data_IF_298185243834
#
_entry.id   IF_298185243834
#
_cell.length_a   1.000
_cell.length_b   1.000
_cell.length_c   1.000
_cell.angle_alpha   90.00
_cell.angle_beta   90.00
_cell.angle_gamma   90.00
#
_symmetry.space_group_name_H-M   'P 1'
#
loop_
_entity.id
_entity.type
_entity.pdbx_description
1 polymer ?
#
# COMPACT_ATOMS: atom_id res chain seq x y z
N UNK A 1 -5.05 37.76 3.76
CA UNK A 1 -3.97 38.37 3.07
C UNK A 1 -3.01 37.08 2.45
N UNK A 2 -2.87 36.87 1.32
CA UNK A 2 -2.46 35.79 0.64
C UNK A 2 -0.52 36.11 0.55
N UNK A 3 -0.40 34.94 1.11
CA UNK A 3 1.20 34.37 1.18
C UNK A 3 1.58 33.59 0.02
N UNK A 4 2.22 33.78 -1.03
CA UNK A 4 2.61 32.51 -2.33
C UNK A 4 3.91 32.63 -2.02
N UNK A 5 4.05 31.30 -2.32
CA UNK A 5 5.40 30.59 -2.26
C UNK A 5 5.86 31.03 -3.61
N UNK A 6 7.24 31.35 -3.85
CA UNK A 6 8.31 31.77 -4.88
C UNK A 6 8.31 30.16 -4.97
N UNK A 7 8.67 29.92 -6.56
CA UNK A 7 9.44 28.45 -6.94
C UNK A 7 10.55 28.81 -6.76
N UNK A 8 11.77 28.05 -6.12
CA UNK A 8 13.09 28.21 -6.19
C UNK A 8 13.48 27.17 -7.50
N UNK A 9 13.57 27.33 -8.47
CA UNK A 9 14.15 26.68 -10.11
C UNK A 9 16.02 27.01 -9.26
N UNK A 10 16.23 25.70 -9.07
CA UNK A 10 17.88 24.84 -9.22
C UNK A 10 18.12 24.66 -10.14
N UNK A 11 18.70 25.00 -10.97
CA UNK A 11 19.50 24.72 -12.36
C UNK A 11 20.37 24.27 -12.00
N UNK A 12 20.55 23.04 -12.03
CA UNK A 12 21.70 22.06 -11.82
C UNK A 12 22.72 22.09 -13.06
N UNK A 13 23.73 22.31 -13.64
CA UNK A 13 24.33 22.92 -14.67
C UNK A 13 25.09 21.33 -14.80
N UNK A 14 24.96 21.51 -15.77
CA UNK A 14 25.92 19.95 -16.56
C UNK A 14 27.46 19.68 -16.19
N UNK A 15 27.80 18.50 -16.03
CA UNK A 15 29.08 18.49 -15.37
C UNK A 15 29.55 17.28 -16.36
N UNK A 16 30.51 18.03 -17.73
CA UNK A 16 30.82 17.32 -18.39
C UNK A 16 31.94 16.25 -18.42
N UNK A 17 31.68 15.37 -19.41
CA UNK A 17 31.73 13.86 -19.44
C UNK A 17 33.58 13.67 -19.53
N UNK A 18 34.02 13.12 -18.76
CA UNK A 18 35.50 13.42 -19.77
C UNK A 18 35.65 12.06 -19.22
N UNK A 19 36.40 11.09 -20.15
CA UNK A 19 37.12 9.64 -20.54
C UNK A 19 37.67 8.97 -19.73
N UNK A 20 37.79 7.57 -19.02
CA UNK A 20 38.24 6.50 -19.12
C UNK A 20 38.16 5.21 -19.27
N UNK A 21 38.82 4.52 -20.51
CA UNK A 21 38.06 3.64 -21.28
C UNK A 21 39.98 2.74 -20.08
N UNK A 22 39.50 2.01 -19.54
CA UNK A 22 40.57 0.92 -18.41
C UNK A 22 40.01 -0.50 -18.89
N UNK A 23 39.73 -1.02 -19.88
CA UNK A 23 40.06 -2.64 -19.83
C UNK A 23 41.02 -3.56 -19.07
N UNK A 24 40.93 -3.81 -17.70
CA UNK A 24 41.38 -4.73 -16.93
C UNK A 24 40.82 -5.87 -16.67
N UNK A 25 40.84 -7.16 -17.67
CA UNK A 25 40.37 -8.32 -17.91
C UNK A 25 40.51 -8.93 -16.49
N UNK A 26 39.63 -9.14 -15.16
CA UNK A 26 39.65 -9.76 -14.42
C UNK A 26 38.61 -10.80 -14.80
N UNK A 27 39.21 -12.20 -15.04
CA UNK A 27 39.09 -13.26 -15.30
C UNK A 27 38.36 -14.22 -13.73
N UNK A 28 37.46 -13.10 -12.96
CA UNK A 28 36.36 -13.64 -12.08
C UNK A 28 35.93 -15.01 -12.39
N UNK A 29 36.35 -16.11 -11.56
CA UNK A 29 35.63 -17.38 -11.67
C UNK A 29 34.53 -16.89 -11.02
N UNK A 30 33.23 -16.84 -11.67
CA UNK A 30 31.94 -16.70 -11.02
C UNK A 30 31.94 -18.64 -10.87
N UNK A 31 31.86 -18.57 -9.54
CA UNK A 31 31.18 -19.88 -8.91
C UNK A 31 29.77 -19.32 -9.29
N UNK A 32 29.19 -19.95 -9.93
CA UNK A 32 27.79 -19.87 -10.42
C UNK A 32 26.94 -20.12 -9.26
N UNK A 33 26.28 -19.56 -8.69
CA UNK A 33 24.86 -19.97 -7.78
C UNK A 33 24.85 -21.49 -7.86
N UNK A 34 24.94 -22.10 -6.84
CA UNK A 34 24.92 -23.45 -7.46
C UNK A 34 23.28 -23.94 -6.82
N UNK A 35 22.30 -24.63 -7.66
CA UNK A 35 20.82 -24.84 -7.44
C UNK A 35 20.65 -24.96 -5.87
N UNK A 36 20.29 -23.89 -5.51
CA UNK A 36 19.84 -24.40 -4.22
C UNK A 36 19.07 -25.24 -4.04
N UNK A 37 19.41 -27.03 -3.24
CA UNK A 37 18.47 -27.65 -3.02
C UNK A 37 16.90 -27.53 -2.31
N UNK A 38 15.39 -28.09 -2.57
CA UNK A 38 14.24 -27.19 -2.39
C UNK A 38 14.44 -27.27 -1.42
N UNK A 39 13.71 -26.44 -0.61
CA UNK A 39 13.62 -25.32 0.82
C UNK A 39 12.89 -26.35 1.63
N UNK A 40 11.64 -27.02 1.09
CA UNK A 40 10.19 -27.42 1.57
C UNK A 40 9.15 -26.88 1.57
N UNK A 41 9.78 -25.00 1.39
CA UNK A 41 8.46 -23.98 1.69
C UNK A 41 8.79 -23.37 0.10
N UNK A 42 9.18 -24.27 -0.80
CA UNK A 42 9.57 -23.86 -2.72
C UNK A 42 8.29 -24.36 -3.35
N UNK A 43 7.05 -23.73 -3.29
CA UNK A 43 5.90 -23.93 -3.63
C UNK A 43 4.57 -24.08 -3.12
N UNK A 44 4.95 -22.90 -1.91
CA UNK A 44 3.70 -22.56 -0.96
C UNK A 44 3.51 -21.56 -1.59
N UNK A 45 2.45 -22.06 -1.99
CA UNK A 45 1.33 -20.95 -2.44
C UNK A 45 0.66 -19.91 -1.50
N UNK A 46 0.84 -18.39 -1.56
CA UNK A 46 0.39 -17.68 -0.55
C UNK A 46 -0.64 -17.39 -0.98
N UNK A 47 -2.06 -18.23 -0.29
CA UNK A 47 -3.37 -17.70 -0.99
C UNK A 47 -3.36 -16.44 -1.09
N UNK A 48 -4.03 -16.24 -2.27
CA UNK A 48 -4.61 -15.05 -2.93
C UNK A 48 -6.33 -15.13 -2.01
N UNK A 49 -5.85 -14.74 -0.86
CA UNK A 49 -7.37 -14.30 -0.08
C UNK A 49 -8.01 -13.31 -0.95
N UNK A 50 -8.53 -13.59 -2.23
CA UNK A 50 -9.23 -12.49 -3.20
C UNK A 50 -10.77 -13.06 -1.93
N UNK A 51 -11.31 -11.94 -1.42
CA UNK A 51 -12.59 -12.83 -0.60
C UNK A 51 -13.69 -12.50 -2.05
N UNK A 52 -14.88 -13.20 -1.40
CA UNK A 52 -15.74 -13.47 -2.21
C UNK A 52 -16.95 -12.39 -2.10
N UNK A 53 -17.65 -11.70 -3.18
CA UNK A 53 -18.14 -10.20 -2.84
C UNK A 53 -19.22 -10.61 -1.98
N UNK A 54 -19.58 -12.01 -1.85
CA UNK A 54 -21.03 -12.55 -0.97
C UNK A 54 -20.16 -12.82 1.22
N UNK A 55 -18.94 -12.48 0.74
CA UNK A 55 -18.22 -12.36 1.81
C UNK A 55 -18.54 -11.16 2.93
N UNK A 56 -19.11 -10.13 2.11
CA UNK A 56 -18.86 -8.98 2.66
C UNK A 56 -20.16 -8.09 3.55
N UNK A 57 -19.82 -8.07 4.65
CA UNK A 57 -21.03 -7.17 5.72
C UNK A 57 -21.13 -6.20 4.81
N UNK A 58 -22.74 -5.64 5.66
CA UNK A 58 -23.50 -4.26 5.11
C UNK A 58 -22.51 -3.68 5.80
N UNK A 59 -22.51 -2.20 4.84
CA UNK A 59 -21.57 -1.38 5.19
C UNK A 59 -22.26 -0.42 6.62
N UNK A 60 -21.00 -0.18 7.60
CA UNK A 60 -21.43 0.87 8.64
C UNK A 60 -20.99 2.45 8.40
N UNK A 61 -22.11 3.22 8.96
CA UNK A 61 -21.48 4.78 8.63
C UNK A 61 -22.54 4.71 7.02
N UNK A 62 -21.47 5.97 6.69
CA UNK A 62 -21.71 6.80 5.45
C UNK A 62 -22.07 5.68 4.08
N UNK A 63 -22.97 5.49 3.22
CA UNK A 63 -22.80 4.77 1.92
C UNK A 63 -22.46 4.50 1.24
N UNK A 64 -21.02 4.27 0.22
CA UNK A 64 -21.30 4.00 -0.95
C UNK A 64 -21.60 4.00 -2.04
N UNK A 65 -21.18 3.77 -3.27
CA UNK A 65 -21.23 3.00 -4.34
C UNK A 65 -21.32 1.30 -4.29
N UNK A 66 -21.97 0.80 -4.67
CA UNK A 66 -21.50 -1.02 -5.25
C UNK A 66 -20.38 -1.01 -5.85
N UNK A 67 -19.33 -1.67 -5.42
CA UNK A 67 -17.96 -1.78 -6.40
C UNK A 67 -18.17 -3.45 -6.80
N UNK A 68 -17.44 -3.97 -7.95
CA UNK A 68 -17.49 -5.30 -7.65
C UNK A 68 -18.65 -6.31 -7.07
N UNK A 69 -20.09 -5.88 -7.26
CA UNK A 69 -20.81 -6.77 -6.34
C UNK A 69 -20.95 -6.41 -4.93
N UNK A 70 -19.83 -5.38 -3.99
CA UNK A 70 -19.85 -5.27 -3.12
C UNK A 70 -20.02 -3.82 -3.03
N UNK A 71 -20.81 -3.77 -1.63
CA UNK A 71 -22.20 -2.07 -0.79
C UNK A 71 -20.09 -1.58 -0.45
N UNK A 72 -20.02 -0.06 -0.46
CA UNK A 72 -18.83 0.41 0.36
C UNK A 72 -19.12 1.22 1.22
N UNK A 73 -18.27 1.56 2.61
CA UNK A 73 -18.50 2.71 3.05
C UNK A 73 -17.94 3.88 2.86
N UNK A 74 -18.02 4.94 2.80
CA UNK A 74 -17.21 6.27 2.69
C UNK A 74 -16.75 6.57 3.53
N UNK A 75 -15.35 6.86 3.86
CA UNK A 75 -14.44 7.56 4.94
C UNK A 75 -13.69 8.34 4.65
N UNK A 76 -14.24 9.69 5.42
CA UNK A 76 -13.72 10.78 4.77
C UNK A 76 -12.55 11.15 5.52
N UNK A 77 -11.21 11.35 4.88
CA UNK A 77 -9.99 11.55 5.48
C UNK A 77 -9.02 12.59 5.05
N UNK A 78 -7.98 13.53 5.66
CA UNK A 78 -6.86 14.23 5.61
C UNK A 78 -5.88 13.07 4.74
N UNK A 79 -5.31 13.33 3.59
CA UNK A 79 -3.82 13.31 3.04
C UNK A 79 -3.12 14.93 2.80
N UNK A 80 -2.39 14.67 4.01
CA UNK A 80 -1.50 15.72 4.21
C UNK A 80 -2.81 17.12 4.61
N UNK A 81 -2.69 18.03 3.39
CA UNK A 81 -4.28 19.11 3.65
C UNK A 81 -5.47 18.98 2.96
N UNK A 82 -5.56 17.40 1.98
CA UNK A 82 -6.45 17.43 0.97
C UNK A 82 -7.56 17.02 1.76
N UNK A 83 -8.77 17.15 1.06
CA UNK A 83 -9.87 15.89 1.85
C UNK A 83 -10.38 14.89 0.66
N UNK A 84 -9.86 13.66 1.32
CA UNK A 84 -10.29 12.30 0.26
C UNK A 84 -10.74 11.53 1.07
N UNK A 85 -11.84 10.55 0.05
CA UNK A 85 -12.78 10.31 0.42
C UNK A 85 -12.55 8.03 -0.27
N UNK A 86 -11.90 7.71 0.43
CA UNK A 86 -11.75 6.40 0.31
C UNK A 86 -12.95 5.51 0.79
N UNK A 87 -13.01 4.60 -0.18
CA UNK A 87 -14.12 3.60 -0.18
C UNK A 87 -13.86 2.31 -0.02
N UNK A 88 -14.13 2.04 1.81
CA UNK A 88 -14.42 0.49 2.16
C UNK A 88 -15.23 -0.23 2.31
N UNK A 89 -14.94 -1.94 2.49
CA UNK A 89 -15.76 -2.55 3.17
C UNK A 89 -15.21 -3.35 3.89
N UNK A 90 -16.07 -4.11 4.94
CA UNK A 90 -15.17 -5.05 5.48
C UNK A 90 -16.00 -6.33 5.40
N UNK A 91 -14.88 -7.54 5.29
CA UNK A 91 -15.59 -9.27 5.30
C UNK A 91 -16.11 -9.66 6.48
N UNK A 92 -16.89 -10.89 6.53
CA UNK A 92 -17.57 -11.93 7.93
C UNK A 92 -16.32 -12.02 8.55
N UNK A 93 -14.88 -12.50 8.44
CA UNK A 93 -13.26 -12.31 8.97
C UNK A 93 -13.11 -11.20 9.85
N UNK A 94 -13.57 -9.83 9.02
CA UNK A 94 -13.49 -8.71 9.90
C UNK A 94 -12.11 -8.14 9.49
N UNK A 95 -11.78 -8.64 8.17
CA UNK A 95 -10.74 -7.67 7.67
C UNK A 95 -11.45 -6.21 6.47
N UNK A 96 -10.85 -5.18 7.19
CA UNK A 96 -11.26 -4.08 6.35
C UNK A 96 -10.37 -3.64 4.78
N UNK A 97 -11.16 -3.70 4.16
CA UNK A 97 -10.20 -3.66 2.67
C UNK A 97 -10.61 -2.22 1.85
N UNK A 98 -10.07 -2.13 0.85
CA UNK A 98 -10.14 -0.46 0.31
C UNK A 98 -10.45 -1.01 -1.18
N UNK A 99 -11.65 -0.55 -1.55
CA UNK A 99 -12.13 -0.67 -3.04
C UNK A 99 -11.94 0.49 -3.65
N UNK A 100 -11.35 1.25 -3.60
CA UNK A 100 -10.87 2.97 -4.39
C UNK A 100 -10.92 4.14 -3.86
N UNK A 101 -10.72 4.82 -4.08
CA UNK A 101 -10.40 6.55 -4.00
C UNK A 101 -11.45 7.52 -5.04
N UNK A 102 -12.98 8.23 -3.92
CA UNK A 102 -13.42 8.47 -5.02
C UNK A 102 -12.82 9.36 -5.75
N UNK A 103 -12.98 9.57 -7.09
CA UNK A 103 -12.78 10.98 -7.95
C UNK A 103 -11.08 10.14 -8.57
N UNK A 104 -10.67 9.23 -7.88
CA UNK A 104 -9.07 8.97 -8.53
C UNK A 104 -9.26 7.29 -8.89
N UNK A 105 -9.03 6.28 -8.21
CA UNK A 105 -9.08 5.35 -9.16
C UNK A 105 -10.31 4.15 -8.11
N UNK A 106 -10.56 3.20 -8.47
CA UNK A 106 -11.56 1.98 -8.20
C UNK A 106 -11.06 0.48 -8.68
N UNK A 107 -11.25 -0.27 -7.73
CA UNK A 107 -10.87 -1.80 -8.12
C UNK A 107 -11.81 -2.21 -9.58
N UNK A 108 -10.73 -2.84 -9.83
CA UNK A 108 -11.17 -3.84 -11.26
C UNK A 108 -10.89 -4.69 -11.60
N UNK A 109 -10.74 -4.82 -13.07
CA UNK A 109 -10.12 -6.01 -13.65
C UNK A 109 -8.56 -5.58 -13.82
N UNK A 110 -8.06 -4.71 -13.93
CA UNK A 110 -6.86 -4.07 -13.61
C UNK A 110 -6.25 -3.45 -12.53
N UNK A 111 -6.98 -3.53 -11.57
CA UNK A 111 -6.63 -2.60 -10.49
C UNK A 111 -7.36 -3.29 -9.13
N UNK A 112 -6.21 -4.20 -8.80
CA UNK A 112 -6.39 -5.27 -7.37
C UNK A 112 -6.92 -4.58 -5.97
N UNK A 113 -7.76 -5.42 -5.65
CA UNK A 113 -8.29 -4.70 -4.13
C UNK A 113 -7.09 -4.81 -3.37
N UNK A 114 -6.99 -3.95 -2.24
CA UNK A 114 -6.02 -3.51 -1.70
C UNK A 114 -6.30 -4.07 0.02
N UNK A 115 -5.71 -4.53 0.85
CA UNK A 115 -6.31 -4.61 2.26
C UNK A 115 -5.66 -3.40 3.15
N UNK A 116 -6.83 -2.75 3.45
CA UNK A 116 -6.82 -1.55 4.49
C UNK A 116 -6.27 -1.83 5.86
N UNK A 117 -7.08 -3.14 6.45
CA UNK A 117 -6.18 -3.51 8.11
C UNK A 117 -7.13 -4.67 8.14
N UNK A 118 -6.07 -5.55 9.04
CA UNK A 118 -6.58 -7.07 9.06
C UNK A 118 -7.47 -6.84 10.14
N UNK A 119 -8.29 -8.02 10.34
CA UNK A 119 -9.53 -8.36 11.80
C UNK A 119 -8.68 -8.29 13.16
N UNK A 120 -7.51 -8.58 13.16
CA UNK A 120 -6.72 -9.14 14.43
C UNK A 120 -5.52 -8.45 14.00
N UNK A 121 -4.98 -6.88 13.67
CA UNK A 121 -3.46 -6.62 13.41
C UNK A 121 -2.49 -6.87 14.95
N UNK A 122 -1.71 -6.87 14.61
CA UNK A 122 -0.44 -7.27 15.70
C UNK A 122 0.65 -6.17 15.64
N UNK A 123 1.46 -5.66 16.60
CA UNK A 123 2.70 -4.81 16.38
C UNK A 123 4.06 -5.79 15.75
N UNK A 124 4.16 -5.07 14.36
CA UNK A 124 5.30 -6.00 13.63
C UNK A 124 4.18 -6.47 12.68
N UNK A 125 3.42 -6.73 12.15
CA UNK A 125 2.33 -7.34 11.36
C UNK A 125 2.35 -6.02 9.92
N UNK A 126 3.03 -6.58 8.90
CA UNK A 126 3.31 -5.76 7.32
C UNK A 126 2.35 -6.30 6.05
N UNK A 127 1.97 -5.56 5.41
CA UNK A 127 1.39 -5.51 4.46
C UNK A 127 1.91 -4.56 3.42
N UNK A 128 1.36 -5.25 1.82
CA UNK A 128 1.45 -4.20 0.65
C UNK A 128 -0.29 -3.38 0.83
N UNK A 129 -0.57 -2.61 1.08
CA UNK A 129 -2.27 -1.68 0.73
C UNK A 129 -2.60 -1.91 -0.54
N UNK A 130 -1.62 -1.27 -1.07
CA UNK A 130 -2.40 -1.61 -2.59
C UNK A 130 -1.17 -2.17 -3.17
N UNK A 131 -1.50 -2.74 -4.19
CA UNK A 131 -1.02 -3.29 -5.65
C UNK A 131 -0.64 -2.86 -7.17
N UNK A 132 -1.56 -1.85 -7.16
CA UNK A 132 -1.69 -0.90 -8.46
C UNK A 132 -0.29 -0.63 -8.83
N UNK A 133 0.10 -0.88 -10.03
CA UNK A 133 1.54 -0.38 -10.05
C UNK A 133 1.12 1.01 -10.74
N UNK A 134 2.19 1.96 -10.29
CA UNK A 134 2.24 3.70 -10.77
C UNK A 134 1.48 4.09 -9.90
N UNK A 135 -0.08 3.75 -9.46
CA UNK A 135 -0.80 4.34 -8.92
C UNK A 135 -0.25 4.10 -7.17
N UNK A 136 -0.29 3.32 -6.89
CA UNK A 136 -0.30 3.32 -4.91
C UNK A 136 0.51 1.76 -4.70
N UNK A 137 2.08 2.64 -3.91
CA UNK A 137 2.22 1.10 -3.77
C UNK A 137 3.06 1.68 -2.67
N UNK A 138 1.90 0.96 -1.50
CA UNK A 138 1.91 1.56 0.26
C UNK A 138 2.75 0.39 0.88
N UNK A 139 3.17 0.18 2.08
CA UNK A 139 3.89 -0.94 2.74
C UNK A 139 3.47 -0.36 4.08
N UNK A 140 2.26 -0.42 4.67
CA UNK A 140 1.63 -0.62 6.12
C UNK A 140 2.63 -1.85 7.15
N UNK A 141 3.41 -1.09 8.47
CA UNK A 141 3.49 -1.72 9.55
C UNK A 141 3.07 -1.35 11.07
N UNK A 142 2.05 -2.42 11.53
CA UNK A 142 1.48 -1.92 12.76
C UNK A 142 2.55 -1.96 13.72
N UNK A 143 2.76 -0.26 14.19
CA UNK A 143 3.25 0.06 15.18
C UNK A 143 2.62 -0.14 16.73
N UNK A 144 1.42 -0.16 16.84
CA UNK A 144 0.32 -0.66 18.08
C UNK A 144 -0.73 -0.55 17.82
N UNK A 145 -0.77 -1.92 18.62
CA UNK A 145 -2.51 -2.47 18.67
C UNK A 145 -2.76 -2.76 19.79
N UNK A 146 -4.13 -2.07 20.09
CA UNK A 146 -5.06 -2.08 21.38
C UNK A 146 -6.47 -1.88 21.29
N UNK A 147 -6.71 -0.21 21.96
CA UNK A 147 -7.81 0.32 21.28
C UNK A 147 -7.80 1.11 20.49
N UNK A 148 -7.01 1.41 19.56
CA UNK A 148 -6.10 2.56 18.60
C UNK A 148 -5.33 0.87 17.95
N UNK A 149 -5.39 1.61 16.70
CA UNK A 149 -4.10 0.99 15.83
C UNK A 149 -3.31 1.99 15.38
N UNK A 150 -2.40 1.77 15.38
CA UNK A 150 -1.07 3.28 14.63
C UNK A 150 -0.34 2.33 14.03
N UNK A 151 -0.60 2.84 12.35
CA UNK A 151 0.05 2.42 11.24
C UNK A 151 1.29 2.99 10.98
N UNK A 152 2.39 3.05 10.43
CA UNK A 152 3.59 3.10 9.90
C UNK A 152 3.09 3.13 8.38
N UNK A 153 2.73 4.12 7.72
CA UNK A 153 2.43 3.93 6.07
C UNK A 153 3.58 4.20 5.28
N UNK A 154 4.38 3.63 4.31
CA UNK A 154 5.59 3.98 3.56
C UNK A 154 5.08 3.89 1.89
N UNK A 155 5.44 5.03 0.92
CA UNK A 155 5.48 4.52 -0.05
C UNK A 155 6.52 4.07 -0.85
N UNK A 156 6.38 3.21 -1.48
CA UNK A 156 7.49 2.45 -2.09
C UNK A 156 8.07 3.12 -3.63
N UNK A 157 7.14 4.61 -4.07
CA UNK A 157 7.13 5.24 -4.47
C UNK A 157 8.00 6.26 -4.68
N UNK A 158 7.68 6.75 -3.38
CA UNK A 158 8.23 7.93 -2.66
C UNK A 158 9.15 7.88 -1.17
N UNK A 159 10.22 6.96 -1.23
CA UNK A 159 11.08 6.45 -0.07
C UNK A 159 10.91 7.68 0.88
N UNK A 160 10.82 8.87 0.71
CA UNK A 160 10.18 10.09 1.87
C UNK A 160 9.42 10.04 2.59
N UNK A 161 8.28 9.68 1.77
CA UNK A 161 7.04 9.65 2.16
C UNK A 161 6.54 8.99 3.52
N UNK A 162 7.11 8.93 4.60
CA UNK A 162 6.39 8.61 5.94
C UNK A 162 5.56 9.06 7.02
N UNK A 163 3.82 8.58 6.75
CA UNK A 163 2.78 8.56 7.50
C UNK A 163 2.58 7.87 8.68
N UNK A 164 1.84 8.62 9.54
CA UNK A 164 1.41 7.50 10.57
C UNK A 164 -0.30 8.02 10.46
N UNK A 165 -0.61 6.81 10.60
CA UNK A 165 -2.20 6.55 10.78
C UNK A 165 -2.68 6.28 11.98
N UNK A 166 -3.83 6.35 12.18
CA UNK A 166 -4.25 6.18 13.33
C UNK A 166 -5.89 5.87 13.30
N UNK A 167 -6.43 4.54 13.48
CA UNK A 167 -7.67 3.89 13.51
C UNK A 167 -8.10 3.51 14.58
N UNK A 168 -9.71 3.46 14.55
CA UNK A 168 -9.98 2.81 16.10
C UNK A 168 -10.04 1.11 15.68
N UNK A 169 -9.51 0.52 16.79
CA UNK A 169 -10.00 -1.10 16.40
C UNK A 169 -11.82 -1.21 15.78
N UNK A 170 -11.48 -1.89 15.23
CA UNK A 170 -13.16 -2.17 15.21
C UNK A 170 -13.23 -3.44 15.89
N UNK A 171 -14.59 -2.86 17.02
CA UNK A 171 -15.16 -3.93 18.03
C UNK A 171 -15.09 -5.47 17.81
N UNK A 172 -14.61 -6.11 18.23
CA UNK A 172 -15.40 -7.62 17.76
C UNK A 172 -15.97 -7.56 18.88
N UNK A 173 -17.34 -8.14 18.17
CA UNK A 173 -18.82 -8.14 19.04
C UNK A 173 -18.87 -9.01 19.47
#
# INVERSE_FOLDING_TARGET
MPVTPAPIVVRRAAVTAVAAVTAVALGGCSLGPGDSPPTGIDGLEVPSASPDPDDFVAPEGTPGPEIAGVATTRVERLDGLEQVVDLLATDEDGHTWWFGREGEWQVGPDVPLGLWLPAQPRVGDGWRRSAAEGVSEERVTVLEAGEQVVLEVRSDLDPDLVRREVWPQPTTG
#
